data_IF_997309936094
#
_entry.id   IF_997309936094
#
_cell.length_a   1.000
_cell.length_b   1.000
_cell.length_c   1.000
_cell.angle_alpha   90.00
_cell.angle_beta   90.00
_cell.angle_gamma   90.00
#
_symmetry.space_group_name_H-M   'P 1'
#
loop_
_entity.id
_entity.type
_entity.pdbx_description
1 polymer ?
#
# COMPACT_ATOMS: atom_id res chain seq x y z
N UNK A 1 -0.90 -6.59 7.77
CA UNK A 1 -1.29 -7.35 7.29
C UNK A 1 -1.15 -8.73 7.17
N UNK A 2 -2.27 -9.38 6.26
CA UNK A 2 -2.26 -11.02 6.74
C UNK A 2 -1.94 -11.95 4.85
N UNK A 3 -2.31 -10.72 4.13
CA UNK A 3 -2.17 -11.12 2.77
C UNK A 3 -1.19 -10.01 2.13
N UNK A 4 0.30 -10.54 1.61
CA UNK A 4 0.87 -9.66 1.14
C UNK A 4 1.30 -10.10 -0.58
N UNK A 5 0.85 -11.24 -1.06
CA UNK A 5 0.83 -11.68 -2.17
C UNK A 5 -0.26 -11.39 -2.96
N UNK A 6 -1.73 -11.38 -2.66
CA UNK A 6 -2.95 -11.30 -3.60
C UNK A 6 -3.69 -9.83 -3.61
N UNK A 7 -3.56 -9.32 -4.96
CA UNK A 7 -4.20 -8.02 -5.32
C UNK A 7 -5.01 -7.92 -4.73
N UNK A 8 -5.92 -6.81 -4.51
CA UNK A 8 -7.29 -6.94 -4.04
C UNK A 8 -8.57 -6.49 -5.15
N UNK A 9 -7.96 -6.05 -6.04
CA UNK A 9 -8.30 -6.23 -7.64
C UNK A 9 -7.75 -5.96 -8.64
N UNK A 10 -8.07 -7.17 -9.59
CA UNK A 10 -7.38 -7.50 -10.22
C UNK A 10 -7.84 -8.80 -11.10
N UNK A 11 -7.11 -9.49 -12.56
CA UNK A 11 -7.48 -10.84 -12.97
C UNK A 11 -6.47 -11.23 -12.82
N UNK A 12 -6.65 -13.14 -13.18
CA UNK A 12 -5.51 -13.99 -13.25
C UNK A 12 -5.09 -14.26 -12.14
N UNK A 13 -3.85 -15.20 -12.20
CA UNK A 13 -2.91 -15.29 -10.74
C UNK A 13 -2.43 -13.94 -10.01
N UNK A 14 -2.86 -14.60 -8.67
CA UNK A 14 -2.66 -13.27 -7.45
C UNK A 14 -3.63 -12.61 -7.57
N UNK A 15 -3.80 -12.03 -9.00
CA UNK A 15 -5.10 -10.92 -9.08
C UNK A 15 -4.07 -10.16 -9.84
N UNK A 16 -2.53 -10.59 -10.53
CA UNK A 16 -1.53 -9.55 -10.72
C UNK A 16 -1.09 -9.66 -12.27
N UNK A 17 -2.05 -10.13 -13.24
CA UNK A 17 -1.85 -10.46 -14.45
C UNK A 17 -2.61 -9.39 -15.33
N UNK A 18 -3.48 -8.88 -14.65
CA UNK A 18 -4.18 -7.36 -15.44
C UNK A 18 -4.90 -6.65 -14.16
N UNK A 19 -4.73 -5.20 -14.41
CA UNK A 19 -5.05 -4.38 -13.57
C UNK A 19 -6.29 -4.60 -12.96
N UNK A 20 -6.76 -3.55 -12.13
CA UNK A 20 -8.61 -3.74 -11.91
C UNK A 20 -9.11 -3.35 -12.98
N UNK A 21 -10.40 -3.77 -13.60
CA UNK A 21 -11.10 -3.70 -14.73
C UNK A 21 -12.64 -3.59 -14.08
N UNK A 22 -13.51 -3.73 -14.74
CA UNK A 22 -14.85 -3.78 -14.58
C UNK A 22 -15.14 -5.06 -14.63
N UNK A 23 -14.75 -6.06 -15.04
CA UNK A 23 -14.61 -7.56 -15.09
C UNK A 23 -13.86 -7.79 -13.88
N UNK A 24 -13.04 -7.20 -13.43
CA UNK A 24 -12.23 -7.84 -12.40
C UNK A 24 -12.85 -7.52 -10.82
N UNK A 25 -13.11 -9.05 -10.05
CA UNK A 25 -13.49 -9.20 -8.34
C UNK A 25 -12.66 -8.15 -7.63
N UNK A 26 -13.65 -7.36 -6.71
CA UNK A 26 -12.47 -6.59 -5.57
C UNK A 26 -13.28 -7.36 -4.37
N UNK A 27 -12.15 -7.37 -3.73
CA UNK A 27 -11.86 -8.00 -2.36
C UNK A 27 -12.72 -7.22 -0.96
N UNK A 28 -13.13 -8.17 -0.09
CA UNK A 28 -13.66 -7.48 1.22
C UNK A 28 -12.79 -6.87 1.89
N UNK A 29 -11.56 -7.90 2.35
CA UNK A 29 -10.38 -7.69 3.24
C UNK A 29 -9.65 -6.49 2.46
N UNK A 30 -9.97 -5.64 2.17
CA UNK A 30 -9.18 -4.56 1.43
C UNK A 30 -7.64 -3.96 2.57
N UNK A 31 -8.06 -3.73 3.44
CA UNK A 31 -7.57 -3.07 4.72
C UNK A 31 -6.44 -4.09 5.07
N UNK A 32 -6.28 -5.74 4.86
CA UNK A 32 -5.20 -6.41 5.27
C UNK A 32 -4.76 -6.95 4.56
N UNK A 33 -4.84 -6.28 3.56
CA UNK A 33 -3.83 -6.76 1.74
C UNK A 33 -3.01 -5.87 1.83
N UNK A 34 -1.64 -5.85 1.19
CA UNK A 34 -0.84 -4.98 0.81
C UNK A 34 -0.79 -4.15 -0.62
N UNK A 35 -1.18 -4.80 -1.78
CA UNK A 35 -1.50 -4.36 -3.22
C UNK A 35 -3.12 -4.45 -3.51
N UNK A 36 -3.46 -2.96 -3.67
CA UNK A 36 -4.62 -2.92 -4.68
C UNK A 36 -4.92 -3.74 -5.76
N UNK A 37 -3.81 -3.27 -6.58
CA UNK A 37 -3.83 -4.19 -7.88
C UNK A 37 -2.57 -4.29 -8.05
N UNK A 38 -2.85 -4.89 -9.51
CA UNK A 38 -0.65 -5.22 -10.08
C UNK A 38 0.75 -4.89 -9.63
N UNK A 39 -0.03 -3.17 -9.53
CA UNK A 39 1.16 -1.71 -9.21
C UNK A 39 0.76 -0.91 -7.91
N UNK A 40 -0.35 -0.87 -7.56
CA UNK A 40 -0.89 -0.21 -6.68
C UNK A 40 -0.56 -0.53 -4.95
N UNK A 41 -0.20 0.07 -4.13
CA UNK A 41 -1.03 -0.28 -2.49
C UNK A 41 -2.33 0.21 -2.24
N UNK A 42 -2.61 -0.97 -1.18
CA UNK A 42 -3.88 -0.75 -0.68
C UNK A 42 -4.03 0.82 -0.16
N UNK A 43 -4.83 1.78 0.29
CA UNK A 43 -4.96 2.48 1.21
C UNK A 43 -4.50 2.34 2.98
N UNK A 44 -4.39 1.56 3.18
CA UNK A 44 -4.12 1.02 4.08
C UNK A 44 -2.72 1.52 4.27
N UNK A 45 -1.90 0.56 3.08
CA UNK A 45 -0.16 0.78 3.25
C UNK A 45 0.10 2.08 2.87
N UNK A 46 -0.96 2.80 1.72
CA UNK A 46 -0.01 4.25 1.92
C UNK A 46 -0.34 4.94 2.96
N UNK A 47 -1.32 4.71 4.11
CA UNK A 47 -1.38 5.24 5.36
C UNK A 47 -0.39 4.90 6.56
N UNK A 48 0.19 3.84 6.41
CA UNK A 48 1.33 3.12 6.94
C UNK A 48 2.63 3.66 6.68
N UNK A 49 2.87 4.00 5.67
CA UNK A 49 3.77 4.49 4.72
C UNK A 49 3.75 6.17 4.92
N UNK A 50 3.20 6.58 4.54
CA UNK A 50 2.67 8.01 4.91
C UNK A 50 2.97 8.39 6.88
N UNK A 51 2.42 7.60 8.04
CA UNK A 51 3.07 7.62 9.10
C UNK A 51 4.22 7.54 9.38
N UNK A 52 5.20 6.66 8.49
CA UNK A 52 6.31 6.62 8.56
C UNK A 52 6.89 7.15 7.92
N UNK A 53 6.77 8.25 7.17
CA UNK A 53 7.42 8.84 6.33
C UNK A 53 7.47 10.10 7.52
N UNK A 54 6.03 10.40 8.15
CA UNK A 54 5.68 11.71 8.58
C UNK A 54 6.45 11.27 10.00
N UNK A 55 6.85 10.40 11.35
CA UNK A 55 6.82 10.60 12.00
C UNK A 55 8.25 9.19 12.39
N UNK A 56 8.85 8.83 11.74
CA UNK A 56 10.25 8.24 11.51
C UNK A 56 9.42 6.82 12.09
N UNK A 57 9.17 6.14 10.84
CA UNK A 57 8.58 4.51 11.07
C UNK A 57 10.03 3.92 11.24
N UNK A 58 9.88 2.27 11.67
CA UNK A 58 10.63 1.28 12.24
C UNK A 58 11.61 1.11 10.84
N UNK A 59 10.81 1.47 8.95
CA UNK A 59 11.91 1.57 8.20
C UNK A 59 12.50 2.59 8.09
N UNK A 60 13.76 3.38 8.28
CA UNK A 60 13.95 4.36 7.46
C UNK A 60 13.79 5.56 6.37
N UNK A 61 12.25 5.16 6.23
CA UNK A 61 11.50 5.75 4.48
C UNK A 61 12.35 7.34 4.21
N UNK A 62 12.13 8.04 4.78
CA UNK A 62 12.54 9.24 4.78
C UNK A 62 14.18 9.70 5.51
N UNK A 63 15.56 10.07 5.08
CA UNK A 63 16.68 10.20 5.53
C UNK A 63 17.17 11.43 5.19
N UNK A 64 18.20 11.53 5.82
CA UNK A 64 18.21 11.79 7.25
C UNK A 64 17.24 11.97 8.35
N UNK A 65 16.31 12.51 7.88
CA UNK A 65 15.25 13.42 8.47
C UNK A 65 14.01 13.08 8.47
N UNK A 66 12.93 13.01 8.99
CA UNK A 66 11.49 12.71 8.93
C UNK A 66 10.44 14.30 8.38
N UNK A 67 9.84 13.71 7.81
CA UNK A 67 9.07 15.03 6.71
C UNK A 67 8.79 16.19 8.06
N UNK A 68 8.05 15.82 9.43
CA UNK A 68 7.90 16.25 10.48
C UNK A 68 8.88 16.95 11.16
N UNK A 69 10.29 16.30 10.36
CA UNK A 69 11.55 17.54 11.10
C UNK A 69 11.33 18.63 10.36
N UNK A 70 10.90 18.93 9.12
CA UNK A 70 10.92 19.97 7.96
C UNK A 70 9.69 20.54 8.40
N UNK A 71 8.88 20.35 8.91
CA UNK A 71 7.64 21.15 9.23
C UNK A 71 7.92 22.76 10.67
N UNK A 72 8.91 22.53 10.62
CA UNK A 72 9.69 23.73 12.23
C UNK A 72 10.31 24.39 11.64
N UNK A 73 10.96 24.54 10.08
CA UNK A 73 11.59 25.41 9.72
C UNK A 73 10.90 26.88 9.35
#
# INVERSE_FOLDING_TARGET
>A
FSNVKNACCGVGPYGGRLGCRRDGTVCSDRETRVWWDLYNPTAATNSLLAEWMWADGPLSICAPVSIHHLTFT
#
